data_IF_104276620573
#
_entry.id   IF_104276620573
#
_cell.length_a   1.000
_cell.length_b   1.000
_cell.length_c   1.000
_cell.angle_alpha   90.00
_cell.angle_beta   90.00
_cell.angle_gamma   90.00
#
_symmetry.space_group_name_H-M   'P 1'
#
loop_
_entity.id
_entity.type
_entity.pdbx_description
1 polymer ?
#
# COMPACT_ATOMS: atom_id res chain seq x y z
N UNK A 1 20.71 -5.97 -1.47
CA UNK A 1 20.98 -7.55 -0.79
C UNK A 1 19.68 -7.07 -0.36
N UNK A 2 18.56 -7.11 0.43
CA UNK A 2 17.28 -7.15 0.50
C UNK A 2 16.38 -6.88 -0.96
N UNK A 3 16.49 -5.71 -1.51
CA UNK A 3 15.70 -5.07 -2.82
C UNK A 3 16.20 -6.06 -3.59
N UNK A 4 17.02 -6.80 -4.30
CA UNK A 4 17.88 -7.60 -5.47
C UNK A 4 17.18 -8.88 -5.27
N UNK A 5 16.87 -9.61 -3.83
CA UNK A 5 16.52 -10.83 -3.90
C UNK A 5 14.49 -11.22 -4.13
N UNK A 6 14.12 -9.54 -3.75
CA UNK A 6 12.45 -9.61 -3.85
C UNK A 6 12.39 -9.52 -5.03
N UNK A 7 12.50 -8.94 -5.81
CA UNK A 7 12.49 -8.29 -7.23
C UNK A 7 12.11 -9.59 -7.90
N UNK A 8 12.80 -10.65 -8.17
CA UNK A 8 12.34 -11.85 -8.68
C UNK A 8 11.18 -12.71 -8.18
N UNK A 9 10.61 -12.43 -6.50
CA UNK A 9 9.53 -12.80 -6.24
C UNK A 9 7.94 -12.26 -6.84
N UNK A 10 8.12 -10.98 -7.77
CA UNK A 10 6.67 -10.69 -8.13
C UNK A 10 6.55 -10.07 -9.57
N UNK A 11 6.22 -10.84 -10.29
CA UNK A 11 5.31 -10.43 -11.75
C UNK A 11 4.45 -10.09 -12.17
N UNK A 12 3.74 -8.87 -12.72
CA UNK A 12 2.45 -8.10 -12.48
C UNK A 12 1.57 -8.44 -11.17
N UNK A 13 2.03 -7.50 -10.28
CA UNK A 13 1.14 -7.62 -9.03
C UNK A 13 -0.38 -7.14 -8.87
N UNK A 14 -1.31 -7.88 -8.36
CA UNK A 14 -3.05 -7.01 -8.77
C UNK A 14 -2.78 -6.40 -7.54
N UNK A 15 -2.60 -6.05 -6.49
CA UNK A 15 -2.96 -4.83 -5.01
C UNK A 15 -1.20 -4.65 -4.61
N UNK A 16 -1.31 -3.71 -3.97
CA UNK A 16 -0.10 -2.90 -2.77
C UNK A 16 -0.62 -2.71 -1.84
N UNK A 17 0.37 -3.52 -0.80
CA UNK A 17 0.03 -2.78 0.76
C UNK A 17 1.94 -2.94 1.37
N UNK A 18 1.94 -1.04 1.28
CA UNK A 18 3.31 -0.38 1.56
C UNK A 18 3.13 0.30 3.08
N UNK A 19 3.87 -0.52 3.67
CA UNK A 19 4.51 -0.97 5.34
C UNK A 19 5.66 0.32 5.67
N UNK A 20 5.45 1.38 6.21
CA UNK A 20 6.56 1.92 7.33
C UNK A 20 6.70 1.79 8.67
N UNK A 21 7.51 2.54 9.43
CA UNK A 21 7.08 2.28 10.71
C UNK A 21 7.04 3.49 11.11
N UNK A 22 6.22 4.15 11.94
CA UNK A 22 5.84 5.85 12.00
C UNK A 22 7.29 6.49 13.31
N UNK A 23 7.99 5.71 13.20
CA UNK A 23 8.72 6.16 13.97
C UNK A 23 10.16 6.36 13.32
N UNK A 24 10.15 5.89 12.15
CA UNK A 24 11.06 5.74 11.25
C UNK A 24 10.83 6.50 10.09
N UNK A 25 11.61 8.01 10.44
CA UNK A 25 11.35 8.64 8.94
C UNK A 25 12.20 8.17 7.18
N UNK A 26 13.25 7.30 7.68
CA UNK A 26 14.03 6.81 6.38
C UNK A 26 12.97 5.60 6.20
N UNK A 27 12.30 4.35 6.72
CA UNK A 27 11.76 3.96 6.21
C UNK A 27 10.23 4.47 5.52
N UNK A 28 9.54 5.54 6.05
CA UNK A 28 8.82 6.45 4.80
C UNK A 28 9.14 7.04 3.57
N UNK A 29 10.02 7.53 3.80
CA UNK A 29 11.15 7.86 2.53
C UNK A 29 11.36 6.63 1.53
N UNK A 30 11.94 5.58 2.23
CA UNK A 30 11.78 4.04 1.49
C UNK A 30 10.78 3.64 0.50
N UNK A 31 9.44 4.03 1.26
CA UNK A 31 8.05 3.15 0.39
C UNK A 31 8.21 4.22 -0.83
N UNK A 32 8.30 5.47 -1.39
CA UNK A 32 9.01 6.19 -2.46
C UNK A 32 9.58 5.13 -3.76
N UNK A 33 10.53 4.65 -3.24
CA UNK A 33 11.19 3.72 -4.05
C UNK A 33 10.95 2.01 -4.33
N UNK A 34 9.77 1.91 -3.42
CA UNK A 34 9.19 0.64 -3.77
C UNK A 34 8.27 1.07 -4.88
N UNK A 35 7.55 2.17 -4.30
CA UNK A 35 6.70 2.51 -4.99
C UNK A 35 6.56 2.49 -6.90
N UNK A 36 7.81 3.10 -6.70
CA UNK A 36 8.02 3.51 -8.10
C UNK A 36 8.64 2.10 -8.57
N UNK A 37 9.30 0.82 -8.20
CA UNK A 37 9.43 -0.54 -9.00
C UNK A 37 8.42 -1.17 -8.89
N UNK A 38 7.17 -1.10 -7.88
CA UNK A 38 6.26 -2.07 -8.05
C UNK A 38 5.34 -0.99 -9.39
N UNK A 39 5.25 0.14 -9.89
CA UNK A 39 4.85 0.57 -11.18
C UNK A 39 5.85 0.05 -12.16
N UNK A 40 6.85 0.48 -12.17
CA UNK A 40 7.53 -0.57 -13.01
C UNK A 40 7.59 -1.53 -14.15
N UNK A 41 6.88 -2.21 -12.66
CA UNK A 41 6.68 -3.79 -13.60
C UNK A 41 4.97 -4.02 -13.35
N UNK A 42 3.90 -3.43 -13.80
CA UNK A 42 2.86 -3.25 -13.57
C UNK A 42 2.34 -2.34 -14.93
N UNK A 43 1.39 -3.41 -16.06
CA UNK A 43 1.00 -2.53 -17.08
C UNK A 43 -0.38 -2.36 -17.33
N UNK A 44 -1.00 -2.22 -16.16
CA UNK A 44 -2.37 -1.88 -15.37
C UNK A 44 -2.08 -0.22 -15.13
N UNK A 45 -2.30 0.77 -15.49
CA UNK A 45 -2.55 1.62 -14.87
C UNK A 45 -3.13 1.92 -13.45
N UNK A 46 -4.11 0.99 -13.25
CA UNK A 46 -4.99 1.03 -11.97
C UNK A 46 -4.16 -0.16 -11.34
N UNK A 47 -3.60 0.37 -9.90
CA UNK A 47 -3.65 -1.35 -8.97
C UNK A 47 -3.71 -0.50 -7.63
N UNK A 48 -4.75 -1.18 -6.96
CA UNK A 48 -5.39 -1.30 -5.99
C UNK A 48 -4.37 -1.20 -4.79
N UNK A 49 -4.10 0.06 -3.88
CA UNK A 49 -3.02 0.14 -2.83
C UNK A 49 -3.32 0.94 -1.68
N UNK A 50 -2.57 0.34 -0.88
CA UNK A 50 -2.51 1.23 0.57
C UNK A 50 -1.06 1.58 1.00
N UNK A 51 -1.23 2.51 1.94
CA UNK A 51 0.15 2.67 2.82
C UNK A 51 -0.57 2.35 4.18
N UNK A 52 0.37 1.42 4.59
CA UNK A 52 0.17 1.50 6.31
C UNK A 52 1.61 2.32 7.20
N UNK A 53 1.02 2.97 8.17
CA UNK A 53 1.89 3.70 9.38
C UNK A 53 1.86 2.35 10.04
N UNK A 54 2.38 1.48 10.36
CA UNK A 54 2.56 0.72 11.70
C UNK A 54 3.32 1.19 12.88
N UNK A 55 3.02 0.06 13.94
CA UNK A 55 3.97 0.47 15.20
C UNK A 55 3.71 1.48 16.12
N UNK A 56 1.78 2.08 16.22
CA UNK A 56 1.31 3.12 16.32
C UNK A 56 1.33 3.07 18.28
N UNK A 57 1.32 2.34 18.82
CA UNK A 57 1.83 1.70 20.23
C UNK A 57 3.14 2.44 20.37
N UNK A 58 3.84 2.53 19.86
CA UNK A 58 5.43 3.66 20.23
C UNK A 58 4.86 4.90 19.77
N UNK A 59 4.01 5.62 19.54
CA UNK A 59 3.84 7.05 19.14
C UNK A 59 4.34 8.27 19.75
N UNK A 60 4.79 7.73 21.43
CA UNK A 60 5.85 8.58 21.62
C UNK A 60 7.43 9.04 21.00
N UNK A 61 7.68 8.06 19.98
CA UNK A 61 8.96 8.13 19.42
C UNK A 61 8.40 8.25 18.07
N UNK A 62 7.27 8.89 17.56
CA UNK A 62 6.53 9.36 16.23
C UNK A 62 7.82 10.12 15.53
N UNK A 63 8.65 9.53 14.36
CA UNK A 63 8.64 10.88 13.58
C UNK A 63 8.36 10.58 12.06
N UNK A 64 7.01 10.47 11.52
CA UNK A 64 6.13 10.35 10.76
C UNK A 64 5.30 11.15 11.20
N UNK A 65 4.81 12.49 10.97
CA UNK A 65 3.37 12.99 11.23
C UNK A 65 2.12 12.11 10.34
N UNK A 66 1.11 12.27 10.86
CA UNK A 66 0.38 11.55 9.88
C UNK A 66 -0.45 12.19 9.38
N UNK A 67 -0.40 13.52 8.94
CA UNK A 67 -1.18 14.14 8.02
C UNK A 67 -0.01 14.43 6.81
N UNK A 68 1.30 14.07 7.09
CA UNK A 68 2.68 14.14 5.90
C UNK A 68 2.58 12.68 4.97
N UNK A 69 2.05 11.77 6.11
CA UNK A 69 1.76 10.50 5.14
C UNK A 69 0.32 10.48 4.72
N UNK A 70 -0.59 10.48 4.95
CA UNK A 70 -1.93 10.85 4.70
C UNK A 70 -1.75 11.73 3.18
N UNK A 71 -1.14 13.15 2.90
CA UNK A 71 -1.15 13.74 1.95
C UNK A 71 0.40 12.91 1.04
N UNK A 72 0.62 12.52 1.32
CA UNK A 72 1.61 11.65 0.71
C UNK A 72 0.97 10.07 -0.08
N UNK A 73 -0.28 9.53 0.93
CA UNK A 73 -0.52 8.46 0.14
C UNK A 73 -1.63 8.70 -0.80
N UNK A 74 -2.59 10.05 -0.52
CA UNK A 74 -3.56 10.38 -1.55
C UNK A 74 -2.60 10.97 -2.70
N UNK A 75 -1.82 12.04 -2.68
CA UNK A 75 -0.96 12.11 -3.76
C UNK A 75 -0.51 10.93 -4.58
N UNK A 76 -0.48 9.47 -4.34
CA UNK A 76 0.31 8.51 -4.87
C UNK A 76 -1.55 7.54 -5.09
N UNK A 77 -2.37 7.75 -4.80
CA UNK A 77 -3.26 7.44 -4.66
C UNK A 77 -3.81 6.17 -4.21
N UNK A 78 -3.35 6.37 -3.04
CA UNK A 78 -3.61 5.09 -2.34
C UNK A 78 -4.34 5.64 -0.93
N UNK A 79 -4.68 4.61 0.14
CA UNK A 79 -5.70 4.94 0.92
C UNK A 79 -4.25 4.59 2.21
N UNK A 80 -4.87 5.46 3.14
CA UNK A 80 -3.15 5.68 4.25
C UNK A 80 -4.43 5.01 5.48
N UNK A 81 -3.55 4.25 6.35
CA UNK A 81 -3.88 3.58 7.36
C UNK A 81 -2.89 3.59 8.37
N UNK A 82 -3.03 3.69 9.80
CA UNK A 82 -2.23 3.45 11.00
C UNK A 82 -2.80 2.38 11.59
N UNK A 83 -1.59 1.26 11.94
CA UNK A 83 -1.80 0.39 13.00
C UNK A 83 -1.07 -0.12 14.11
N UNK A 84 -1.45 -1.00 14.85
CA UNK A 84 -0.49 -1.83 15.46
C UNK A 84 -0.74 -2.97 15.63
N UNK A 85 0.68 -3.94 14.73
CA UNK A 85 0.87 -5.29 14.84
C UNK A 85 1.06 -5.90 16.03
N UNK A 86 1.38 -5.35 16.84
CA UNK A 86 2.08 -5.70 18.06
C UNK A 86 0.55 -5.44 19.22
N UNK A 87 -0.14 -4.73 19.25
CA UNK A 87 -1.60 -4.29 19.89
C UNK A 87 -2.66 -5.08 18.75
N UNK A 88 -2.37 -5.47 18.23
CA UNK A 88 -3.16 -6.03 17.00
C UNK A 88 -4.71 -4.98 16.67
N UNK A 89 -3.70 -3.28 16.75
CA UNK A 89 -5.06 -2.20 16.68
C UNK A 89 -5.20 -2.19 15.10
N UNK A 90 -6.04 -2.41 14.49
CA UNK A 90 -6.48 -1.31 12.64
C UNK A 90 -5.76 -2.83 12.10
N UNK A 91 -5.23 -3.48 12.38
CA UNK A 91 -4.58 -4.32 11.42
C UNK A 91 -5.20 -4.94 10.31
N UNK A 92 -6.60 -5.38 10.57
CA UNK A 92 -7.66 -6.10 9.30
C UNK A 92 -8.18 -4.83 8.73
N UNK A 93 -8.06 -3.57 8.52
CA UNK A 93 -8.39 -2.42 8.11
C UNK A 93 -8.01 -2.20 7.22
N UNK A 94 -6.49 -2.21 6.94
CA UNK A 94 -5.62 -2.30 5.22
C UNK A 94 -6.05 -3.04 4.38
N UNK A 95 -6.11 -4.53 4.89
CA UNK A 95 -6.53 -5.59 3.91
C UNK A 95 -8.12 -5.74 3.58
N UNK A 96 -8.65 -5.21 4.42
CA UNK A 96 -10.10 -5.14 3.97
C UNK A 96 -10.37 -4.18 2.93
N UNK A 97 -9.49 -2.89 2.94
CA UNK A 97 -9.36 -1.83 1.91
C UNK A 97 -9.46 -2.44 0.42
N UNK A 98 -8.17 -3.05 0.90
CA UNK A 98 -7.32 -4.10 -0.19
C UNK A 98 -8.35 -5.09 -1.07
N UNK A 99 -9.04 -5.70 -0.44
CA UNK A 99 -9.63 -6.65 -0.73
C UNK A 99 -10.94 -6.15 -1.31
N UNK A 100 -11.47 -5.07 -0.42
CA UNK A 100 -12.98 -4.12 -1.56
C UNK A 100 -12.42 -3.75 -3.01
N UNK A 101 -11.52 -3.51 -2.74
CA UNK A 101 -10.88 -2.65 -4.15
C UNK A 101 -10.71 -3.54 -5.17
N UNK A 102 -9.66 -4.37 -5.11
CA UNK A 102 -9.36 -5.40 -5.95
C UNK A 102 -10.65 -6.49 -6.41
N UNK A 103 -11.79 -6.59 -5.52
CA UNK A 103 -13.22 -7.20 -5.55
C UNK A 103 -13.69 -5.97 -6.91
N UNK A 104 -14.03 -5.15 -6.70
CA UNK A 104 -14.53 -3.71 -6.99
C UNK A 104 -13.75 -3.78 -8.92
N UNK A 105 -12.32 -3.55 -8.84
CA UNK A 105 -11.36 -3.57 -10.69
C UNK A 105 -12.29 -5.05 -10.93
N UNK A 106 -12.01 -6.12 -10.41
CA UNK A 106 -12.58 -7.37 -10.44
C UNK A 106 -14.07 -7.32 -11.43
N UNK A 107 -15.27 -6.63 -11.01
CA UNK A 107 -16.32 -6.57 -11.12
C UNK A 107 -16.04 -5.89 -12.62
N UNK A 108 -15.98 -4.46 -12.28
CA UNK A 108 -15.86 -3.46 -13.57
C UNK A 108 -15.29 -4.21 -14.85
N UNK A 109 -14.35 -4.76 -14.78
CA UNK A 109 -13.41 -5.71 -16.08
C UNK A 109 -14.71 -6.81 -16.34
N UNK A 110 -15.26 -7.66 -15.76
CA UNK A 110 -16.27 -8.23 -16.26
C UNK A 110 -17.38 -7.04 -16.67
N UNK A 111 -18.07 -6.64 -16.08
CA UNK A 111 -18.72 -6.00 -16.57
C UNK A 111 -18.25 -5.01 -18.04
N UNK A 112 -17.49 -4.44 -18.19
CA UNK A 112 -16.64 -3.93 -19.35
C UNK A 112 -16.49 -4.94 -20.68
N UNK A 113 -16.52 -6.32 -20.28
CA UNK A 113 -16.66 -7.36 -21.11
C UNK A 113 -17.77 -8.40 -21.32
N UNK A 114 -18.59 -8.24 -20.47
CA UNK A 114 -19.81 -8.46 -21.15
C UNK A 114 -20.28 -7.36 -21.86
N UNK A 115 -20.30 -5.84 -21.89
CA UNK A 115 -20.81 -5.09 -22.85
C UNK A 115 -20.37 -5.09 -24.64
N UNK A 116 -19.19 -5.88 -24.54
CA UNK A 116 -18.39 -6.31 -25.83
C UNK A 116 -19.12 -7.19 -26.65
N UNK A 117 -19.61 -8.00 -25.70
CA UNK A 117 -20.37 -9.46 -26.33
C UNK A 117 -21.73 -9.31 -26.84
#
# INVERSE_FOLDING_TARGET
MFYEMTEGLWDQPGALCLVFDVTSETSFSNCGRWLQRIKSKTTSPYLPGVLVGNKTDLSGRRAVEKIQAEEWAASHGLEYFETSAKELENFDQPFRALAKSFHRLYQERVENFKSLL
#
